data_IF_621058702099
#
_entry.id   IF_621058702099
#
_cell.length_a   1.000
_cell.length_b   1.000
_cell.length_c   1.000
_cell.angle_alpha   90.00
_cell.angle_beta   90.00
_cell.angle_gamma   90.00
#
_symmetry.space_group_name_H-M   'P 1'
#
loop_
_entity.id
_entity.type
_entity.pdbx_description
1 polymer ?
#
# COMPACT_ATOMS: atom_id res chain seq x y z
N UNK A 1 17.20 -20.27 -9.17
CA UNK A 1 16.67 -18.95 -8.79
C UNK A 1 16.04 -18.18 -8.05
N UNK A 2 16.37 -17.74 -6.82
CA UNK A 2 15.67 -17.17 -5.56
C UNK A 2 15.18 -16.05 -5.97
N UNK A 3 13.80 -15.65 -6.34
CA UNK A 3 13.02 -14.92 -6.98
C UNK A 3 12.40 -13.99 -5.63
N UNK A 4 12.69 -14.28 -4.55
CA UNK A 4 12.38 -13.44 -3.43
C UNK A 4 14.01 -12.25 -2.80
N UNK A 5 13.44 -11.20 -3.08
CA UNK A 5 14.75 -10.21 -2.65
C UNK A 5 15.08 -10.84 -1.29
N UNK A 6 16.29 -11.20 -0.78
CA UNK A 6 16.82 -11.04 0.44
C UNK A 6 16.26 -10.47 1.86
N UNK A 7 15.63 -9.15 1.40
CA UNK A 7 14.85 -8.27 2.03
C UNK A 7 13.46 -8.72 3.00
N UNK A 8 12.78 -9.58 2.06
CA UNK A 8 11.64 -9.96 2.58
C UNK A 8 11.85 -11.26 3.81
N UNK A 9 12.71 -11.94 3.47
CA UNK A 9 12.99 -13.11 4.65
C UNK A 9 13.44 -12.61 5.88
N UNK A 10 14.06 -11.00 5.72
CA UNK A 10 14.44 -10.24 7.24
C UNK A 10 12.80 -9.41 7.84
N UNK A 11 12.25 -9.46 7.11
CA UNK A 11 11.20 -8.35 7.49
C UNK A 11 9.85 -8.96 8.11
N UNK A 12 9.39 -10.41 7.61
CA UNK A 12 8.24 -11.18 7.89
C UNK A 12 8.37 -12.50 7.64
N UNK A 13 7.56 -13.36 8.62
CA UNK A 13 7.57 -14.92 8.80
C UNK A 13 6.58 -15.41 7.22
N UNK A 14 6.49 -14.49 6.52
CA UNK A 14 5.19 -14.88 5.65
C UNK A 14 6.11 -16.02 4.60
N UNK A 15 7.15 -15.18 3.66
CA UNK A 15 7.95 -16.49 3.28
C UNK A 15 8.03 -17.69 3.53
N UNK A 16 8.83 -17.82 4.75
CA UNK A 16 8.52 -19.24 5.58
C UNK A 16 7.40 -20.05 5.56
N UNK A 17 5.92 -19.00 5.76
CA UNK A 17 5.34 -19.74 5.58
C UNK A 17 4.44 -19.85 3.98
N UNK A 18 4.10 -19.45 3.72
CA UNK A 18 3.55 -19.14 2.42
C UNK A 18 4.70 -19.56 1.06
N UNK A 19 6.20 -19.79 1.20
CA UNK A 19 6.90 -20.27 -0.08
C UNK A 19 6.94 -19.13 -0.94
N UNK A 20 7.51 -19.23 -1.97
CA UNK A 20 7.85 -18.76 -3.66
C UNK A 20 5.98 -18.03 -4.29
N UNK A 21 6.81 -16.81 -4.70
CA UNK A 21 5.17 -16.61 -5.77
C UNK A 21 4.74 -17.64 -6.44
N UNK A 22 3.42 -17.81 -6.20
CA UNK A 22 2.48 -18.30 -7.19
C UNK A 22 1.17 -17.70 -7.82
N UNK A 23 1.66 -16.77 -8.89
CA UNK A 23 0.52 -16.12 -9.42
C UNK A 23 -0.61 -17.06 -9.69
N UNK A 24 -2.27 -16.63 -9.68
CA UNK A 24 -3.20 -16.99 -10.09
C UNK A 24 -3.05 -17.10 -11.51
N UNK A 25 -3.70 -18.17 -12.35
CA UNK A 25 -4.22 -17.83 -13.83
C UNK A 25 -4.92 -17.13 -14.18
N UNK A 26 -4.32 -16.50 -14.88
CA UNK A 26 -5.24 -15.19 -15.55
C UNK A 26 -6.78 -15.45 -16.28
N UNK A 27 -6.42 -16.46 -16.81
CA UNK A 27 -8.20 -17.25 -17.72
C UNK A 27 -8.76 -17.75 -16.26
N UNK A 28 -8.53 -17.91 -15.04
CA UNK A 28 -8.99 -18.55 -14.20
C UNK A 28 -9.70 -17.14 -12.96
N UNK A 29 -9.28 -16.10 -13.72
CA UNK A 29 -9.54 -14.73 -12.69
C UNK A 29 -10.57 -14.03 -13.37
N UNK A 30 -10.25 -13.98 -14.90
CA UNK A 30 -11.19 -13.30 -15.57
C UNK A 30 -12.63 -13.93 -15.58
N UNK A 31 -12.50 -15.34 -15.77
CA UNK A 31 -13.50 -16.49 -15.80
C UNK A 31 -14.48 -15.69 -14.20
N UNK A 32 -14.13 -15.86 -13.18
CA UNK A 32 -14.54 -15.59 -11.92
C UNK A 32 -15.09 -14.01 -11.94
N UNK A 33 -14.16 -13.07 -12.64
CA UNK A 33 -14.77 -12.06 -13.01
C UNK A 33 -15.91 -11.37 -13.84
N UNK A 34 -16.18 -12.37 -14.93
CA UNK A 34 -17.30 -12.44 -15.14
C UNK A 34 -18.83 -12.87 -14.64
N UNK A 35 -18.25 -14.30 -13.72
CA UNK A 35 -19.29 -15.10 -12.79
C UNK A 35 -19.84 -13.73 -12.02
N UNK A 36 -18.97 -13.05 -11.22
CA UNK A 36 -19.60 -11.89 -10.59
C UNK A 36 -20.23 -11.22 -11.02
N UNK A 37 -20.01 -10.25 -12.48
CA UNK A 37 -20.36 -9.89 -13.42
C UNK A 37 -21.71 -9.96 -13.42
N UNK A 38 -22.15 -11.32 -14.05
CA UNK A 38 -22.88 -12.15 -13.96
C UNK A 38 -24.16 -12.35 -12.88
N UNK A 39 -23.44 -12.01 -11.86
CA UNK A 39 -24.33 -11.99 -10.43
C UNK A 39 -24.37 -10.88 -10.18
N UNK A 40 -24.19 -9.81 -10.84
CA UNK A 40 -24.67 -8.31 -10.32
C UNK A 40 -23.60 -7.21 -9.66
N UNK A 41 -22.42 -7.70 -9.60
CA UNK A 41 -21.23 -7.15 -8.90
C UNK A 41 -21.03 -5.95 -9.94
N UNK A 42 -20.69 -5.11 -9.71
CA UNK A 42 -20.11 -4.09 -10.20
C UNK A 42 -18.53 -3.56 -9.54
N UNK A 43 -18.35 -3.73 -8.58
CA UNK A 43 -16.68 -3.53 -8.49
C UNK A 43 -16.39 -4.43 -7.78
N UNK A 44 -14.88 -4.48 -7.89
CA UNK A 44 -14.32 -5.64 -7.06
C UNK A 44 -13.12 -5.56 -6.77
N UNK A 45 -12.13 -6.41 -5.65
CA UNK A 45 -10.85 -5.87 -5.30
C UNK A 45 -10.15 -6.88 -5.75
N UNK A 46 -8.61 -6.33 -6.76
CA UNK A 46 -7.87 -7.17 -6.94
C UNK A 46 -6.85 -7.53 -5.69
N UNK A 47 -6.60 -8.40 -4.82
CA UNK A 47 -6.27 -8.51 -3.73
C UNK A 47 -5.19 -9.74 -3.85
N UNK A 48 -4.16 -10.05 -3.25
CA UNK A 48 -2.77 -10.25 -2.80
C UNK A 48 -1.71 -10.79 -1.65
N UNK A 49 -1.18 -11.39 -1.15
CA UNK A 49 -0.43 -11.10 -0.17
C UNK A 49 0.58 -10.11 -0.34
N UNK A 50 1.36 -10.34 -2.02
CA UNK A 50 1.89 -9.45 -1.89
C UNK A 50 1.64 -9.49 -4.06
N UNK A 51 0.42 -8.29 -4.49
CA UNK A 51 -0.11 -8.09 -5.21
C UNK A 51 0.81 -7.85 -6.66
N UNK A 52 2.09 -6.86 -5.72
CA UNK A 52 2.62 -6.06 -7.35
C UNK A 52 3.95 -7.63 -7.55
N UNK A 53 3.76 -8.76 -6.79
CA UNK A 53 4.44 -9.83 -7.42
C UNK A 53 3.63 -10.68 -8.79
N UNK A 54 2.20 -10.36 -9.07
CA UNK A 54 1.77 -10.95 -9.54
C UNK A 54 2.39 -10.92 -11.05
N UNK A 55 2.24 -12.14 -11.77
CA UNK A 55 2.97 -12.65 -13.08
C UNK A 55 4.20 -12.78 -12.66
N UNK A 56 5.29 -12.55 -11.97
CA UNK A 56 6.72 -13.32 -11.92
C UNK A 56 7.19 -14.35 -12.07
N UNK A 57 6.53 -15.62 -11.74
CA UNK A 57 6.81 -16.24 -12.22
C UNK A 57 6.35 -16.94 -13.28
N UNK A 58 5.13 -16.59 -14.15
CA UNK A 58 4.44 -16.97 -15.50
C UNK A 58 4.84 -16.28 -15.84
N UNK A 59 5.94 -14.74 -16.58
CA UNK A 59 6.49 -13.77 -17.57
C UNK A 59 5.45 -12.88 -17.64
N UNK A 60 4.41 -12.38 -17.10
CA UNK A 60 3.25 -11.55 -16.91
C UNK A 60 3.56 -10.40 -15.90
N UNK A 61 2.46 -9.38 -15.47
CA UNK A 61 2.68 -8.46 -14.62
C UNK A 61 1.32 -8.30 -14.33
N UNK A 62 0.86 -7.41 -13.10
CA UNK A 62 -0.27 -6.61 -12.45
C UNK A 62 -1.07 -5.73 -13.61
N UNK A 63 -0.38 -4.88 -14.40
CA UNK A 63 -0.77 -3.88 -14.97
C UNK A 63 -1.92 -4.64 -16.28
N UNK A 64 -0.45 -5.38 -16.87
CA UNK A 64 -1.68 -6.76 -18.09
C UNK A 64 -2.69 -7.22 -17.03
N UNK A 65 -2.88 -8.00 -15.84
CA UNK A 65 -4.03 -8.10 -15.34
C UNK A 65 -5.31 -7.19 -15.43
N UNK A 66 -4.53 -6.16 -14.85
CA UNK A 66 -5.26 -4.97 -14.53
C UNK A 66 -6.25 -4.68 -16.00
N UNK A 67 -5.68 -4.49 -16.98
CA UNK A 67 -5.95 -3.99 -18.37
C UNK A 67 -6.95 -5.20 -18.77
N UNK A 68 -6.29 -6.61 -18.37
CA UNK A 68 -7.46 -7.49 -18.96
C UNK A 68 -8.84 -7.97 -18.07
N UNK A 69 -8.38 -7.45 -16.81
CA UNK A 69 -9.48 -7.53 -15.74
C UNK A 69 -10.68 -6.10 -16.20
N UNK A 70 -10.45 -5.07 -16.70
CA UNK A 70 -11.16 -3.77 -17.16
C UNK A 70 -12.18 -4.12 -18.37
N UNK A 71 -11.47 -4.86 -19.09
CA UNK A 71 -12.54 -5.80 -20.57
C UNK A 71 -13.41 -6.45 -20.16
N UNK A 72 -13.45 -6.83 -18.87
CA UNK A 72 -15.00 -7.59 -18.53
C UNK A 72 -15.68 -6.94 -18.10
N UNK A 73 -16.85 -7.13 -19.04
CA UNK A 73 -18.09 -6.50 -19.52
C UNK A 73 -19.38 -6.84 -18.07
N UNK A 74 -19.70 -5.66 -17.37
CA UNK A 74 -20.73 -5.78 -15.99
C UNK A 74 -19.70 -4.98 -14.84
N UNK A 75 -18.30 -5.07 -14.82
CA UNK A 75 -17.24 -4.52 -13.75
C UNK A 75 -17.10 -3.18 -14.41
N UNK A 76 -17.38 -2.71 -13.60
CA UNK A 76 -17.61 -1.03 -13.39
C UNK A 76 -16.26 -0.02 -12.91
N UNK A 77 -15.89 -1.02 -11.72
CA UNK A 77 -14.88 -0.22 -10.99
C UNK A 77 -14.11 -1.82 -10.37
N UNK A 78 -12.14 -1.13 -10.55
CA UNK A 78 -11.41 -2.32 -9.92
C UNK A 78 -10.51 -1.44 -9.23
N UNK A 79 -10.48 -1.61 -7.64
CA UNK A 79 -9.79 -1.28 -6.62
C UNK A 79 -8.57 -2.81 -6.60
N UNK A 80 -7.40 -2.02 -6.37
CA UNK A 80 -6.23 -2.62 -5.58
C UNK A 80 -5.77 -3.08 -4.09
N UNK A 81 -5.45 -4.15 -3.92
CA UNK A 81 -4.94 -3.80 -2.58
C UNK A 81 -3.62 -3.33 -2.23
N UNK A 82 -3.35 -3.60 -1.32
CA UNK A 82 -1.49 -3.30 -0.90
C UNK A 82 -0.82 -3.30 -2.07
N UNK A 83 0.10 -2.33 -2.50
CA UNK A 83 0.88 -2.20 -3.56
C UNK A 83 2.57 -1.36 -2.57
N UNK A 84 3.62 -2.37 -3.12
CA UNK A 84 4.92 -1.32 -2.45
C UNK A 84 5.32 -0.49 -3.16
N UNK A 85 5.79 1.00 -2.66
CA UNK A 85 6.59 1.60 -3.80
C UNK A 85 7.32 1.59 -4.53
N UNK A 86 8.37 0.66 -4.66
CA UNK A 86 9.58 0.39 -5.04
C UNK A 86 8.94 -0.44 -6.27
N UNK A 87 7.56 -0.72 -6.64
CA UNK A 87 7.00 -1.56 -8.01
C UNK A 87 6.52 -0.38 -8.96
N UNK A 88 6.17 0.71 -8.47
CA UNK A 88 5.68 1.87 -9.03
C UNK A 88 6.56 2.44 -10.05
N UNK A 89 6.73 1.83 -10.86
CA UNK A 89 7.84 2.70 -12.40
C UNK A 89 6.74 3.91 -12.60
N UNK A 90 7.66 4.63 -13.66
CA UNK A 90 6.56 5.66 -14.42
C UNK A 90 6.23 5.29 -15.30
N UNK A 91 6.26 4.11 -15.97
CA UNK A 91 5.76 3.06 -17.24
C UNK A 91 4.39 2.47 -16.34
N UNK A 92 4.81 1.90 -15.28
CA UNK A 92 3.80 1.01 -14.43
C UNK A 92 2.51 2.23 -14.08
N UNK A 93 3.04 3.14 -13.13
CA UNK A 93 1.77 4.32 -13.34
C UNK A 93 0.78 5.25 -14.49
N UNK A 94 1.87 5.50 -15.34
CA UNK A 94 1.40 5.68 -16.70
C UNK A 94 0.06 4.72 -16.83
N UNK A 95 0.27 3.57 -17.55
CA UNK A 95 -0.28 2.19 -17.70
C UNK A 95 -1.81 1.98 -16.85
N UNK A 96 -1.46 2.47 -15.47
CA UNK A 96 -2.60 1.95 -14.13
C UNK A 96 -3.34 3.39 -14.43
N UNK A 97 -3.04 4.49 -14.67
CA UNK A 97 -3.77 6.06 -14.77
C UNK A 97 -4.49 5.97 -16.47
N UNK A 98 -4.32 5.12 -17.14
CA UNK A 98 -5.02 5.09 -18.42
C UNK A 98 -6.30 3.89 -18.41
N UNK A 99 -6.70 2.65 -17.38
CA UNK A 99 -7.47 2.16 -16.98
C UNK A 99 -8.23 3.13 -16.55
N UNK A 100 -9.53 3.05 -17.42
CA UNK A 100 -10.78 4.22 -16.67
C UNK A 100 -11.54 3.46 -15.60
N UNK A 101 -11.76 1.93 -15.56
CA UNK A 101 -11.93 1.24 -14.44
C UNK A 101 -11.35 1.61 -13.15
N UNK A 102 -10.01 1.60 -13.24
CA UNK A 102 -9.41 1.58 -12.13
C UNK A 102 -9.95 2.78 -11.18
N UNK A 103 -10.47 2.50 -9.82
CA UNK A 103 -10.35 3.57 -8.86
C UNK A 103 -8.99 4.82 -8.44
N UNK A 104 -9.02 5.66 -8.40
CA UNK A 104 -7.95 6.26 -8.06
C UNK A 104 -7.32 6.48 -6.43
N UNK A 105 -7.91 5.53 -6.03
CA UNK A 105 -7.60 4.73 -4.72
C UNK A 105 -6.11 3.94 -4.91
N UNK A 106 -4.86 4.35 -3.86
CA UNK A 106 -4.17 3.51 -3.66
C UNK A 106 -3.65 3.14 -2.49
N UNK A 107 -3.34 1.82 -1.77
CA UNK A 107 -2.97 1.19 -0.24
C UNK A 107 -1.51 1.47 -0.83
N UNK A 108 -0.74 2.29 -0.30
CA UNK A 108 0.69 2.35 -0.69
C UNK A 108 1.62 2.36 0.82
N UNK A 109 2.16 1.18 0.74
CA UNK A 109 2.90 0.54 1.95
C UNK A 109 3.92 1.32 2.50
N UNK A 110 4.09 2.58 2.98
CA UNK A 110 4.82 3.39 3.97
C UNK A 110 5.78 3.14 4.91
N UNK A 111 5.31 1.88 6.12
CA UNK A 111 5.50 1.31 7.06
C UNK A 111 6.43 2.67 8.19
N UNK A 112 6.80 3.67 7.52
CA UNK A 112 7.90 4.84 8.52
C UNK A 112 7.93 6.03 7.29
N UNK A 113 7.43 7.16 7.66
CA UNK A 113 7.78 8.50 7.00
C UNK A 113 9.18 9.05 7.35
N UNK A 114 9.99 8.05 7.90
CA UNK A 114 11.93 8.55 7.91
C UNK A 114 12.34 7.77 7.96
N UNK A 115 13.56 7.87 6.86
CA UNK A 115 13.94 6.94 6.10
C UNK A 115 15.53 6.29 7.01
N UNK A 116 15.95 6.84 7.96
CA UNK A 116 16.30 6.15 8.96
C UNK A 116 16.21 5.06 9.19
N UNK A 117 14.87 5.24 10.31
CA UNK A 117 13.86 3.98 10.29
C UNK A 117 13.51 3.15 9.21
N UNK A 118 12.89 3.52 7.63
CA UNK A 118 13.12 2.48 7.17
C UNK A 118 14.30 1.67 6.30
N UNK A 119 15.57 2.18 6.61
CA UNK A 119 17.26 1.64 6.45
C UNK A 119 16.79 0.34 7.81
N UNK A 120 16.35 0.69 8.89
CA UNK A 120 16.58 -0.14 9.45
C UNK A 120 15.69 -1.56 9.63
N UNK A 121 14.62 -0.99 8.84
CA UNK A 121 13.52 -2.08 8.64
C UNK A 121 14.02 -3.02 7.27
N UNK A 122 14.95 -2.67 6.59
CA UNK A 122 15.79 -2.69 5.39
C UNK A 122 14.14 -2.85 4.05
N UNK A 123 14.02 -1.68 4.48
CA UNK A 123 13.37 -0.99 3.10
C UNK A 123 14.05 -0.38 2.23
N UNK A 124 13.54 -0.76 0.97
CA UNK A 124 14.20 -0.65 -0.59
C UNK A 124 14.48 0.65 -1.04
N UNK A 125 13.67 1.26 -0.37
CA UNK A 125 13.26 2.81 -0.81
C UNK A 125 13.28 3.43 0.60
N UNK A 126 13.29 4.81 -0.03
CA UNK A 126 13.46 6.18 1.25
C UNK A 126 12.25 6.92 1.38
N UNK A 127 12.08 7.38 2.08
CA UNK A 127 10.70 8.57 2.34
C UNK A 127 10.59 9.30 1.18
N UNK A 128 11.55 10.13 0.41
CA UNK A 128 11.63 10.87 -0.17
C UNK A 128 11.45 10.09 -1.54
N UNK A 129 11.87 8.95 -1.75
CA UNK A 129 11.21 8.04 -3.44
C UNK A 129 9.69 7.77 -2.96
N UNK A 130 9.42 7.68 -1.68
CA UNK A 130 8.00 7.52 -1.68
C UNK A 130 7.42 8.21 -2.13
N UNK A 131 7.34 9.45 -1.66
CA UNK A 131 7.05 11.21 -2.05
C UNK A 131 7.07 10.95 -3.53
N UNK A 132 7.76 10.90 -4.12
CA UNK A 132 8.16 11.31 -6.00
C UNK A 132 7.29 9.87 -6.28
N UNK A 133 6.95 9.00 -5.93
CA UNK A 133 5.35 8.01 -6.45
C UNK A 133 4.32 8.67 -6.36
N UNK A 134 4.07 9.10 -5.41
CA UNK A 134 2.61 9.79 -4.37
C UNK A 134 2.66 10.77 -5.73
N UNK A 135 3.59 11.97 -5.91
CA UNK A 135 3.43 12.98 -7.09
C UNK A 135 3.12 12.61 -8.58
N UNK A 136 4.08 11.24 -8.77
CA UNK A 136 4.05 10.66 -9.60
C UNK A 136 2.59 10.26 -10.47
N UNK A 137 1.78 9.59 -9.66
CA UNK A 137 0.67 9.35 -9.21
C UNK A 137 -0.82 10.31 -9.72
N UNK A 138 -0.23 11.22 -8.66
CA UNK A 138 -0.86 12.36 -9.20
C UNK A 138 -1.16 13.39 -10.13
N UNK A 139 0.03 13.21 -10.56
CA UNK A 139 0.17 13.67 -12.26
C UNK A 139 -0.11 13.17 -12.91
N UNK A 140 -0.32 11.29 -12.83
CA UNK A 140 -0.75 10.75 -13.99
C UNK A 140 -2.15 10.94 -14.12
N UNK A 141 -2.94 10.98 -12.75
CA UNK A 141 -4.66 11.13 -12.44
C UNK A 141 -4.82 12.40 -13.37
N UNK A 142 -4.03 13.56 -13.19
CA UNK A 142 -4.22 14.97 -13.58
C UNK A 142 -5.66 15.55 -12.93
N UNK A 143 -6.13 15.97 -13.48
CA UNK A 143 -7.70 16.54 -11.88
C UNK A 143 -8.25 15.66 -11.46
N UNK A 144 -8.44 14.42 -11.78
CA UNK A 144 -9.12 13.40 -11.09
C UNK A 144 -8.66 13.07 -9.46
N UNK A 145 -8.98 13.45 -8.40
CA UNK A 145 -8.50 13.03 -7.22
C UNK A 145 -8.15 11.97 -6.46
N UNK A 146 -6.37 12.11 -6.36
CA UNK A 146 -5.77 10.36 -5.71
C UNK A 146 -5.94 10.49 -4.84
N UNK A 147 -6.35 9.24 -3.99
CA UNK A 147 -6.57 9.27 -2.49
C UNK A 147 -5.39 8.00 -2.07
N UNK A 148 -4.78 8.56 -0.87
CA UNK A 148 -4.02 7.14 -0.71
C UNK A 148 -4.45 6.88 0.93
N UNK A 149 -4.40 5.80 1.10
CA UNK A 149 -3.96 5.08 2.56
C UNK A 149 -2.69 4.24 2.69
N UNK A 150 -2.40 3.82 3.80
CA UNK A 150 -1.21 3.57 4.74
C UNK A 150 -1.01 2.95 5.74
N UNK A 151 -0.14 1.80 6.16
CA UNK A 151 0.45 1.65 7.33
C UNK A 151 1.81 2.15 7.92
N UNK A 152 1.66 2.45 8.83
CA UNK A 152 2.86 3.21 9.42
C UNK A 152 2.87 2.17 10.89
N UNK A 153 4.77 1.68 11.28
CA UNK A 153 4.53 1.50 12.70
C UNK A 153 5.59 2.21 13.20
N UNK A 154 5.19 2.47 14.34
CA UNK A 154 5.89 3.28 15.42
C UNK A 154 6.55 2.45 16.42
N UNK A 155 7.78 3.23 17.35
CA UNK A 155 8.34 2.53 18.49
C UNK A 155 9.76 1.04 17.30
N UNK A 156 9.60 1.42 16.73
CA UNK A 156 10.69 0.26 15.66
C UNK A 156 12.09 0.51 16.60
N UNK A 157 12.83 -0.46 16.90
CA UNK A 157 14.16 -0.50 17.52
C UNK A 157 15.06 0.06 16.94
N UNK A 158 15.60 0.96 17.50
CA UNK A 158 16.24 2.28 17.47
C UNK A 158 15.70 3.34 16.83
N UNK A 159 14.14 3.93 16.73
CA UNK A 159 13.76 4.71 16.64
C UNK A 159 13.62 5.88 17.60
N UNK A 160 14.41 6.91 17.66
CA UNK A 160 14.40 7.99 18.23
C UNK A 160 13.16 8.98 18.12
N UNK A 161 13.08 9.82 19.04
CA UNK A 161 12.12 10.69 19.48
C UNK A 161 12.37 11.93 17.86
N UNK A 162 13.44 12.32 17.50
CA UNK A 162 13.26 12.75 16.53
C UNK A 162 12.96 12.26 14.63
N UNK A 163 13.30 10.90 14.61
CA UNK A 163 12.78 9.63 13.78
C UNK A 163 10.90 9.82 13.66
N UNK A 164 10.69 9.53 14.98
CA UNK A 164 9.12 9.47 14.75
C UNK A 164 8.36 11.13 14.55
N UNK A 165 9.32 11.95 14.72
CA UNK A 165 8.51 13.59 14.37
C UNK A 165 8.39 13.76 13.00
N UNK A 166 10.27 13.06 12.30
CA UNK A 166 10.13 12.91 11.03
C UNK A 166 9.11 12.07 10.50
N UNK A 167 8.79 11.00 11.15
CA UNK A 167 7.58 10.16 10.02
C UNK A 167 6.34 11.13 10.66
N UNK A 168 6.05 11.55 11.57
CA UNK A 168 4.85 12.33 11.66
C UNK A 168 4.74 13.68 10.99
N UNK A 169 5.63 14.22 10.39
CA UNK A 169 5.84 15.46 9.40
C UNK A 169 5.22 14.58 8.04
N UNK A 170 6.18 13.70 7.57
CA UNK A 170 5.93 13.36 6.44
C UNK A 170 4.35 12.58 6.27
N UNK A 171 3.40 12.23 7.26
CA UNK A 171 2.35 12.12 7.12
C UNK A 171 1.43 13.43 6.74
N UNK A 172 1.59 14.00 7.46
CA UNK A 172 0.73 15.56 6.99
C UNK A 172 1.59 15.86 5.88
N UNK A 173 2.71 16.08 5.29
CA UNK A 173 3.07 16.16 3.81
C UNK A 173 2.74 15.31 2.90
N UNK A 174 2.31 14.17 3.29
CA UNK A 174 1.76 13.32 1.51
C UNK A 174 0.49 13.47 1.91
N UNK A 175 -0.37 14.29 3.08
CA UNK A 175 -1.97 13.71 3.06
C UNK A 175 -2.55 12.57 2.72
N UNK A 176 -2.75 11.43 3.69
CA UNK A 176 -3.39 10.39 3.79
C UNK A 176 -4.76 10.30 4.29
N UNK A 177 -5.33 9.98 3.35
CA UNK A 177 -6.96 9.40 3.60
C UNK A 177 -7.41 8.43 4.88
N UNK A 178 -6.27 7.55 4.67
CA UNK A 178 -6.03 7.09 6.16
C UNK A 178 -4.55 6.66 6.20
N UNK A 179 -4.27 6.21 7.91
CA UNK A 179 -3.29 5.89 8.33
C UNK A 179 -3.58 4.36 9.17
N UNK A 180 -3.20 3.05 8.98
CA UNK A 180 -2.90 2.50 9.92
C UNK A 180 -1.74 2.21 10.70
N UNK A 181 -2.11 2.62 11.95
CA UNK A 181 -0.99 2.89 12.92
C UNK A 181 -0.55 2.22 13.70
N UNK A 182 0.52 0.84 14.18
CA UNK A 182 0.78 -0.26 14.55
C UNK A 182 2.01 0.34 15.67
N UNK A 183 1.47 0.19 16.72
CA UNK A 183 2.83 0.22 17.23
C UNK A 183 3.71 -0.96 17.36
N UNK A 184 4.89 -1.25 17.50
CA UNK A 184 6.17 -2.32 16.82
C UNK A 184 5.64 -3.46 17.28
N UNK A 185 5.21 -4.19 17.00
CA UNK A 185 5.34 -5.60 17.80
C UNK A 185 6.54 -6.92 18.22
N UNK A 186 7.43 -7.01 19.23
CA UNK A 186 8.34 -8.05 18.46
C UNK A 186 8.15 -9.34 18.59
N UNK A 187 8.15 -10.21 17.14
CA UNK A 187 7.98 -11.38 16.90
C UNK A 187 9.29 -11.81 16.83
N UNK A 188 9.27 -13.52 17.58
CA UNK A 188 10.45 -14.55 17.55
C UNK A 188 10.22 -14.73 16.28
N UNK A 189 11.51 -15.51 15.40
CA UNK A 189 11.81 -15.53 14.43
C UNK A 189 12.07 -14.89 13.06
N UNK A 190 12.27 -13.40 13.92
CA UNK A 190 12.37 -12.26 12.98
C UNK A 190 14.10 -11.34 13.28
N UNK A 191 14.68 -11.40 12.75
CA UNK A 191 15.63 -10.22 12.99
C UNK A 191 15.67 -9.16 13.68
N UNK A 192 14.46 -8.43 13.55
CA UNK A 192 14.36 -7.41 14.13
C UNK A 192 13.80 -8.09 15.86
N UNK A 193 13.56 -9.08 16.22
CA UNK A 193 13.43 -9.32 17.16
C UNK A 193 14.87 -9.69 18.44
N UNK A 194 15.77 -9.36 18.06
CA UNK A 194 16.69 -9.44 18.67
C UNK A 194 17.53 -7.92 18.65
N UNK A 195 17.04 -6.95 17.57
CA UNK A 195 17.54 -5.47 17.75
C UNK A 195 17.68 -4.93 19.12
N UNK A 196 18.91 -4.87 19.33
CA UNK A 196 19.13 -3.50 20.52
C UNK A 196 18.24 -2.30 20.47
N UNK A 197 17.97 -1.78 21.48
CA UNK A 197 17.39 -0.57 21.29
C UNK A 197 15.82 -0.55 21.01
N UNK A 198 15.20 -1.69 21.63
CA UNK A 198 14.09 -2.33 21.44
C UNK A 198 12.93 -0.83 22.75
N UNK A 199 12.38 0.32 22.04
CA UNK A 199 11.48 1.29 22.29
C UNK A 199 10.69 0.27 23.13
N UNK A 200 10.41 1.03 24.69
CA UNK A 200 9.37 0.68 25.62
C UNK A 200 8.12 0.83 25.70
N UNK A 201 7.46 -0.01 25.82
CA UNK A 201 6.10 -0.75 25.94
C UNK A 201 5.65 0.72 25.76
N UNK A 202 5.02 1.35 27.11
CA UNK A 202 4.52 2.78 27.05
C UNK A 202 4.44 3.63 26.36
N UNK A 203 6.06 4.00 25.99
CA UNK A 203 6.47 5.17 24.49
C UNK A 203 5.97 4.67 23.68
N UNK A 204 5.88 3.23 22.93
CA UNK A 204 5.17 2.97 21.63
C UNK A 204 3.25 3.26 21.82
N UNK A 205 3.33 2.87 22.84
CA UNK A 205 1.50 3.48 23.14
C UNK A 205 1.12 4.94 22.93
N UNK A 206 2.38 5.84 23.29
CA UNK A 206 2.06 6.96 23.46
C UNK A 206 2.80 7.27 21.73
N UNK A 207 3.11 7.15 21.36
CA UNK A 207 3.83 7.47 20.24
C UNK A 207 2.65 7.18 18.78
N UNK A 208 2.00 5.88 19.19
CA UNK A 208 0.63 5.37 17.96
C UNK A 208 -0.30 6.31 18.45
N UNK A 209 -0.70 6.80 19.91
CA UNK A 209 -1.44 7.93 20.45
C UNK A 209 -1.22 9.22 19.25
N UNK A 210 0.09 9.43 19.35
CA UNK A 210 -0.17 11.24 18.86
C UNK A 210 0.09 11.04 17.59
N UNK A 211 0.47 9.66 16.61
CA UNK A 211 0.32 9.54 15.28
C UNK A 211 -1.03 9.22 14.75
N UNK A 212 -1.75 8.50 15.48
CA UNK A 212 -3.19 8.31 15.78
C UNK A 212 -3.85 9.69 15.03
N UNK A 213 -3.76 10.69 16.28
CA UNK A 213 -3.90 11.86 16.24
C UNK A 213 -3.94 12.54 15.09
N UNK A 214 -2.52 12.90 14.70
CA UNK A 214 -1.59 13.61 13.31
C UNK A 214 -2.92 12.64 11.98
N UNK A 215 -2.60 11.53 12.03
CA UNK A 215 -3.28 10.74 11.14
C UNK A 215 -5.40 11.11 10.86
N UNK A 216 -5.98 11.80 11.68
CA UNK A 216 -7.07 12.31 11.58
C UNK A 216 -7.04 13.52 11.75
N UNK A 217 -5.93 14.42 12.16
CA UNK A 217 -6.16 15.39 11.59
C UNK A 217 -6.28 15.70 9.62
N UNK A 218 -4.96 15.13 9.51
CA UNK A 218 -4.83 15.33 7.73
C UNK A 218 -5.62 14.31 7.21
N UNK A 219 -6.81 13.30 7.83
CA UNK A 219 -7.73 12.69 7.11
C UNK A 219 -8.80 14.01 7.30
N UNK A 220 -9.25 14.65 8.15
CA UNK A 220 -10.42 15.75 7.79
C UNK A 220 -10.15 16.67 6.63
N UNK A 221 -8.78 17.46 6.48
CA UNK A 221 -7.84 18.04 5.89
C UNK A 221 -8.30 17.24 4.30
N UNK A 222 -8.00 16.58 3.95
CA UNK A 222 -7.93 15.60 2.87
C UNK A 222 -9.83 15.30 2.65
N UNK A 223 -10.70 15.33 3.48
CA UNK A 223 -12.08 14.81 3.27
C UNK A 223 -12.32 16.35 3.41
N UNK A 224 -12.06 17.02 3.58
CA UNK A 224 -12.62 18.85 3.52
C UNK A 224 -12.48 19.37 1.60
N UNK A 225 -11.23 19.11 1.41
CA UNK A 225 -11.29 18.94 0.07
C UNK A 225 -12.48 18.27 -1.41
N UNK A 226 -13.12 17.17 -0.54
CA UNK A 226 -14.04 16.72 -1.06
C UNK A 226 -15.49 17.82 -1.15
N UNK A 227 -15.71 18.59 -0.11
CA UNK A 227 -16.78 19.18 0.29
C UNK A 227 -17.36 19.91 -1.06
N UNK A 228 -18.40 19.73 -1.90
CA UNK A 228 -18.71 20.59 -3.00
C UNK A 228 -18.43 19.63 -4.22
N UNK A 229 -17.76 18.54 -4.72
CA UNK A 229 -17.79 18.19 -5.61
C UNK A 229 -19.05 16.89 -5.29
N UNK A 230 -19.14 16.05 -6.78
CA UNK A 230 -20.31 15.11 -6.92
C UNK A 230 -19.23 14.04 -7.39
N UNK A 231 -19.83 12.58 -7.02
CA UNK A 231 -18.61 11.60 -7.09
C UNK A 231 -19.93 10.16 -7.33
N UNK A 232 -19.52 9.29 -8.04
CA UNK A 232 -20.38 8.29 -8.12
C UNK A 232 -20.24 7.37 -6.88
N UNK A 233 -20.96 6.81 -6.11
CA UNK A 233 -20.57 5.91 -5.12
C UNK A 233 -21.56 4.83 -5.33
N UNK A 234 -20.44 3.45 -4.82
CA UNK A 234 -21.32 2.20 -4.57
C UNK A 234 -21.90 2.05 -3.03
N UNK A 235 -23.32 2.12 -2.87
CA UNK A 235 -24.12 1.73 -1.68
C UNK A 235 -23.73 0.14 -1.86
N UNK A 236 -23.28 -0.29 -0.18
CA UNK A 236 -23.51 -1.58 0.44
C UNK A 236 -24.12 -1.65 1.39
N UNK A 237 -25.19 -2.64 0.86
CA UNK A 237 -26.34 -2.78 2.11
C UNK A 237 -25.94 -4.13 3.05
#
# INVERSE_FOLDING_TARGET
>A
STLFPYTTLFRSVIPRARGPVRSRDEASILAELRQLAASGYREVVLSAISLPSYGLDTGTNLVELVEHCAQVEGIQRIRLGSLDPDMLTPEFITRLAAVEKLCPQFHLSLQSGCTATLRRMRRVYTAEQYAQVVDQLRAAYGERPVSFTTDCICGFPGETQADFEESCEFLKKIGFLKVHVFPYSRRSGTPAYDFPEQVHEREKQERSRVMNGIAEEVRREVLAAYVGTEDDVLLET
#
